data_IF_074072290164
#
_entry.id   IF_074072290164
#
_cell.length_a   1.000
_cell.length_b   1.000
_cell.length_c   1.000
_cell.angle_alpha   90.00
_cell.angle_beta   90.00
_cell.angle_gamma   90.00
#
_symmetry.space_group_name_H-M   'P 1'
#
loop_
_entity.id
_entity.type
_entity.pdbx_description
1 polymer ?
#
# COMPACT_ATOMS: atom_id res chain seq x y z
N UNK A 1 -25.13 5.94 -12.56
CA UNK A 1 -26.22 6.47 -11.81
C UNK A 1 -26.01 6.75 -10.51
N UNK A 2 -25.07 6.53 -9.55
CA UNK A 2 -24.52 6.74 -8.37
C UNK A 2 -24.50 8.43 -8.39
N UNK A 3 -23.87 8.97 -9.33
CA UNK A 3 -22.98 10.50 -9.29
C UNK A 3 -24.37 11.27 -9.73
N UNK A 4 -25.18 11.04 -10.14
CA UNK A 4 -26.26 11.54 -10.38
C UNK A 4 -27.22 11.55 -9.78
N UNK A 5 -27.48 10.73 -8.94
CA UNK A 5 -27.86 10.62 -7.74
C UNK A 5 -27.52 11.49 -6.19
N UNK A 6 -26.25 11.95 -6.25
CA UNK A 6 -25.31 12.23 -5.24
C UNK A 6 -26.01 14.01 -5.26
N UNK A 7 -25.93 14.28 -7.01
CA UNK A 7 -26.22 15.90 -7.06
C UNK A 7 -27.43 16.40 -7.15
N UNK A 8 -28.14 15.28 -7.24
CA UNK A 8 -29.68 15.28 -7.05
C UNK A 8 -30.13 15.70 -5.27
N UNK A 9 -29.45 14.88 -4.79
CA UNK A 9 -29.42 14.89 -3.00
C UNK A 9 -28.89 16.01 -2.50
N UNK A 10 -28.60 17.28 -2.94
CA UNK A 10 -27.91 18.52 -2.48
C UNK A 10 -26.24 18.01 -2.05
N UNK A 11 -25.71 17.63 -1.97
CA UNK A 11 -24.46 17.03 -1.38
C UNK A 11 -23.33 17.65 -2.19
N UNK A 12 -22.68 18.91 -1.82
CA UNK A 12 -21.56 19.85 -2.26
C UNK A 12 -20.51 18.74 -2.80
N UNK A 13 -20.38 18.84 -3.73
CA UNK A 13 -19.39 17.64 -4.49
C UNK A 13 -18.03 18.48 -4.51
N UNK A 14 -17.27 18.40 -3.50
CA UNK A 14 -15.90 18.55 -3.75
C UNK A 14 -14.67 18.61 -4.82
N UNK A 15 -13.28 18.72 -4.61
CA UNK A 15 -12.64 18.48 -5.59
C UNK A 15 -12.25 16.82 -5.97
N UNK A 16 -12.44 16.45 -3.83
CA UNK A 16 -11.82 14.84 -4.20
C UNK A 16 -12.66 14.44 -4.89
N UNK A 17 -13.79 14.16 -4.65
CA UNK A 17 -15.00 13.96 -4.51
C UNK A 17 -15.05 13.44 -6.54
N UNK A 18 -15.04 14.50 -7.23
CA UNK A 18 -14.83 14.69 -9.07
C UNK A 18 -13.75 14.46 -9.00
N UNK A 19 -13.04 14.25 -8.72
CA UNK A 19 -11.50 13.34 -9.38
C UNK A 19 -11.53 11.66 -9.12
N UNK A 20 -11.89 11.51 -7.90
CA UNK A 20 -12.18 10.16 -7.55
C UNK A 20 -12.85 9.68 -8.35
N UNK A 21 -14.21 10.26 -9.05
CA UNK A 21 -15.23 9.81 -9.86
C UNK A 21 -14.75 9.42 -11.31
N UNK A 22 -13.66 10.68 -11.87
CA UNK A 22 -13.04 10.67 -13.01
C UNK A 22 -12.38 9.50 -13.18
N UNK A 23 -11.46 8.73 -12.32
CA UNK A 23 -10.60 7.96 -11.93
C UNK A 23 -11.56 6.77 -12.20
N UNK A 24 -12.23 6.75 -11.63
CA UNK A 24 -13.33 5.55 -11.30
C UNK A 24 -13.88 5.23 -12.63
N UNK A 25 -14.12 6.18 -13.53
CA UNK A 25 -15.28 5.79 -14.63
C UNK A 25 -13.34 5.60 -15.49
N UNK A 26 -12.31 5.85 -15.19
CA UNK A 26 -11.56 5.81 -16.02
C UNK A 26 -10.64 4.37 -16.09
N UNK A 27 -11.00 3.80 -14.53
CA UNK A 27 -10.58 2.70 -14.15
C UNK A 27 -11.32 1.36 -14.86
N UNK A 28 -12.53 1.87 -14.60
CA UNK A 28 -13.37 0.80 -15.09
C UNK A 28 -13.78 0.70 -16.69
N UNK A 29 -13.10 1.94 -17.40
CA UNK A 29 -12.98 1.71 -18.94
C UNK A 29 -14.31 1.96 -19.35
N UNK A 30 -15.20 3.28 -18.48
CA UNK A 30 -16.34 3.86 -18.61
C UNK A 30 -15.81 5.21 -19.41
N UNK A 31 -15.43 5.51 -20.43
CA UNK A 31 -14.16 6.14 -20.82
C UNK A 31 -15.62 7.81 -21.34
N UNK A 32 -16.69 6.84 -21.80
CA UNK A 32 -17.60 8.26 -22.10
C UNK A 32 -18.33 8.53 -21.15
N UNK A 33 -18.46 7.99 -19.80
CA UNK A 33 -18.63 9.03 -18.96
C UNK A 33 -17.97 9.91 -18.26
N UNK A 34 -15.99 9.64 -18.11
CA UNK A 34 -15.45 10.30 -17.81
C UNK A 34 -15.20 11.67 -18.31
N UNK A 35 -15.75 11.31 -19.85
CA UNK A 35 -15.28 12.46 -20.95
C UNK A 35 -16.96 13.36 -20.49
N UNK A 36 -17.91 12.70 -20.08
CA UNK A 36 -18.64 13.63 -20.04
C UNK A 36 -18.81 14.85 -18.82
N UNK A 37 -18.57 14.10 -17.82
CA UNK A 37 -17.29 14.77 -16.29
C UNK A 37 -16.79 15.81 -16.58
N UNK A 38 -16.01 15.64 -17.75
CA UNK A 38 -14.91 16.80 -17.46
C UNK A 38 -15.22 17.43 -18.89
N UNK A 39 -15.84 17.74 -19.61
CA UNK A 39 -17.26 18.37 -20.50
C UNK A 39 -18.10 19.16 -19.53
N UNK A 40 -18.54 18.97 -18.61
CA UNK A 40 -19.57 19.70 -17.61
C UNK A 40 -18.57 20.64 -17.06
N UNK A 41 -17.19 20.26 -16.67
CA UNK A 41 -16.44 21.38 -16.02
C UNK A 41 -15.55 22.46 -16.68
N UNK A 42 -16.22 22.32 -17.94
CA UNK A 42 -16.26 23.78 -19.12
C UNK A 42 -17.13 24.23 -18.35
N UNK A 43 -18.23 24.24 -18.05
CA UNK A 43 -19.55 25.28 -17.03
C UNK A 43 -19.81 24.61 -16.08
N UNK A 44 -18.71 24.91 -15.01
CA UNK A 44 -19.09 24.75 -13.58
C UNK A 44 -20.56 25.40 -13.14
N UNK A 45 -21.58 24.95 -13.27
CA UNK A 45 -22.33 25.68 -13.30
C UNK A 45 -22.86 25.74 -11.45
N UNK A 46 -22.31 24.88 -11.23
CA UNK A 46 -22.41 24.25 -9.36
C UNK A 46 -21.07 23.71 -8.36
N UNK A 47 -20.09 24.72 -9.28
CA UNK A 47 -18.47 24.20 -8.55
C UNK A 47 -17.97 25.49 -8.54
N UNK A 48 -16.75 25.75 -7.88
CA UNK A 48 -15.77 27.34 -8.27
C UNK A 48 -14.79 26.55 -8.97
N UNK A 49 -14.35 27.59 -10.03
CA UNK A 49 -13.65 27.14 -10.92
C UNK A 49 -12.50 26.72 -11.04
N UNK A 50 -11.80 27.84 -9.83
CA UNK A 50 -10.44 27.22 -9.45
C UNK A 50 -10.33 25.39 -8.86
N UNK A 51 -11.24 24.68 -9.02
CA UNK A 51 -12.04 23.22 -8.77
C UNK A 51 -11.99 22.73 -9.80
N UNK A 52 -12.38 23.10 -11.08
CA UNK A 52 -12.32 22.78 -12.70
C UNK A 52 -11.46 23.02 -13.45
N UNK A 53 -10.57 24.11 -12.55
CA UNK A 53 -9.26 24.02 -13.17
C UNK A 53 -8.66 23.24 -12.54
N UNK A 54 -7.67 22.79 -11.31
CA UNK A 54 -7.14 21.75 -11.24
C UNK A 54 -7.91 20.29 -11.89
N UNK A 55 -8.96 20.31 -11.58
CA UNK A 55 -9.40 19.02 -12.12
C UNK A 55 -9.31 18.52 -13.94
N UNK A 56 -9.12 19.50 -14.66
CA UNK A 56 -8.60 19.57 -16.14
C UNK A 56 -7.27 19.68 -16.58
N UNK A 57 -6.71 20.48 -15.36
CA UNK A 57 -4.94 20.40 -15.46
C UNK A 57 -4.95 19.20 -15.27
N UNK A 58 -4.91 18.13 -14.15
CA UNK A 58 -4.78 17.02 -14.07
C UNK A 58 -5.17 15.99 -14.81
N UNK A 59 -6.20 16.28 -15.43
CA UNK A 59 -6.23 15.55 -16.54
C UNK A 59 -5.89 16.03 -18.16
N UNK A 60 -4.34 16.76 -17.76
CA UNK A 60 -4.29 17.33 -19.49
C UNK A 60 -4.86 18.31 -20.11
N UNK A 61 -5.87 17.87 -19.94
CA UNK A 61 -7.21 19.03 -20.77
C UNK A 61 -6.91 20.50 -20.73
N UNK A 62 -5.74 20.44 -21.82
CA UNK A 62 -5.30 21.90 -21.75
C UNK A 62 -5.97 22.95 -22.17
N UNK A 63 -6.64 23.07 -23.00
CA UNK A 63 -7.87 24.01 -23.74
C UNK A 63 -8.43 24.67 -22.91
N UNK A 64 -9.47 23.46 -22.36
CA UNK A 64 -10.61 23.65 -21.36
C UNK A 64 -10.24 24.02 -20.04
N UNK A 65 -8.85 23.87 -19.61
CA UNK A 65 -8.20 24.40 -18.56
C UNK A 65 -8.06 25.72 -18.75
N UNK A 66 -7.35 26.19 -19.88
CA UNK A 66 -7.11 27.45 -19.71
C UNK A 66 -8.46 28.66 -20.04
N UNK A 67 -9.38 27.76 -20.80
CA UNK A 67 -10.35 28.53 -21.23
C UNK A 67 -11.08 28.88 -19.78
N UNK A 68 -11.14 27.98 -18.84
CA UNK A 68 -11.69 28.06 -17.68
C UNK A 68 -10.85 29.20 -17.03
N UNK A 69 -10.16 28.69 -17.33
CA UNK A 69 -8.60 29.42 -16.06
C UNK A 69 -8.67 31.53 -16.34
N UNK A 70 -9.22 31.63 -17.70
CA UNK A 70 -9.54 32.71 -18.19
C UNK A 70 -10.43 33.70 -17.63
N UNK A 71 -11.23 32.75 -17.71
CA UNK A 71 -12.90 33.02 -17.13
C UNK A 71 -12.91 34.06 -15.77
N UNK A 72 -12.22 32.87 -15.18
CA UNK A 72 -12.13 33.28 -13.48
C UNK A 72 -11.17 34.07 -13.43
N UNK A 73 -10.27 34.19 -14.07
CA UNK A 73 -9.23 35.47 -13.92
C UNK A 73 -10.11 37.16 -14.73
N UNK A 74 -10.95 36.94 -15.29
CA UNK A 74 -11.16 38.15 -15.87
C UNK A 74 -12.52 38.65 -15.03
N UNK A 75 -12.96 37.56 -14.23
CA UNK A 75 -14.17 37.59 -13.27
C UNK A 75 -13.35 38.35 -11.83
N UNK A 76 -12.21 37.72 -11.52
CA UNK A 76 -11.41 38.39 -10.09
C UNK A 76 -11.51 37.30 -9.70
N UNK A 77 -12.07 35.96 -9.80
CA UNK A 77 -12.33 34.86 -8.97
C UNK A 77 -11.29 33.98 -8.66
N UNK A 78 -9.77 33.89 -9.15
CA UNK A 78 -8.97 33.35 -9.20
C UNK A 78 -8.03 34.17 -7.62
N UNK A 79 -8.45 33.72 -6.83
CA UNK A 79 -7.65 33.57 -5.51
C UNK A 79 -6.62 32.94 -4.69
N UNK A 80 -6.60 31.99 -5.56
CA UNK A 80 -5.48 30.93 -4.70
C UNK A 80 -4.53 30.44 -5.72
N UNK A 81 -3.10 30.52 -5.11
CA UNK A 81 -1.76 30.53 -6.06
C UNK A 81 -1.41 29.26 -6.33
N UNK A 82 -1.69 28.73 -5.74
CA UNK A 82 -2.20 26.93 -6.09
C UNK A 82 -2.65 26.99 -7.66
N UNK A 83 -4.06 27.14 -7.97
CA UNK A 83 -4.33 27.39 -9.35
C UNK A 83 -3.71 27.83 -10.18
N UNK A 84 -2.77 28.86 -9.84
CA UNK A 84 -1.67 29.38 -10.98
C UNK A 84 -0.66 28.65 -11.29
N UNK A 85 -0.09 27.86 -9.93
CA UNK A 85 0.97 26.79 -10.23
C UNK A 85 0.49 25.96 -10.60
N UNK A 86 -0.63 25.59 -10.82
CA UNK A 86 -1.08 24.21 -11.51
C UNK A 86 -1.33 24.62 -13.05
N UNK A 87 -1.31 25.52 -13.25
CA UNK A 87 -1.49 25.94 -14.88
C UNK A 87 -0.11 26.46 -15.52
N UNK A 88 0.59 26.63 -14.77
CA UNK A 88 1.61 26.89 -15.39
C UNK A 88 2.85 25.57 -15.58
N UNK A 89 2.53 24.41 -14.58
CA UNK A 89 3.35 23.23 -14.72
C UNK A 89 2.47 22.70 -15.89
N UNK A 90 1.29 22.31 -16.13
CA UNK A 90 0.28 22.22 -17.38
C UNK A 90 0.95 22.85 -18.59
N UNK A 91 0.90 24.30 -18.69
CA UNK A 91 1.05 24.66 -19.96
C UNK A 91 3.34 24.89 -20.57
N UNK A 92 4.07 24.59 -19.10
CA UNK A 92 5.02 24.13 -19.43
C UNK A 92 5.58 22.78 -20.05
N UNK A 93 4.57 21.88 -19.81
CA UNK A 93 4.12 20.05 -19.82
C UNK A 93 4.54 20.14 -21.62
N UNK A 94 3.11 21.34 -21.79
CA UNK A 94 3.09 21.24 -23.57
C UNK A 94 3.41 21.96 -24.59
N UNK A 95 4.45 23.03 -23.77
CA UNK A 95 5.78 23.64 -24.59
C UNK A 95 5.06 25.18 -25.04
N UNK A 96 3.72 25.68 -24.23
CA UNK A 96 3.09 26.74 -25.02
C UNK A 96 3.70 27.67 -24.30
N UNK A 97 4.89 28.01 -24.54
CA UNK A 97 5.68 28.89 -24.20
C UNK A 97 5.22 30.70 -24.68
N UNK A 98 4.16 31.00 -25.72
CA UNK A 98 2.83 32.23 -25.79
C UNK A 98 2.14 31.97 -24.53
N UNK A 99 1.19 31.32 -23.99
CA UNK A 99 1.17 31.33 -22.74
C UNK A 99 1.50 31.86 -21.62
N UNK A 100 2.59 30.83 -21.66
CA UNK A 100 3.27 31.55 -20.42
C UNK A 100 3.88 32.82 -20.19
N UNK A 101 4.26 33.13 -21.93
CA UNK A 101 4.25 34.67 -21.99
C UNK A 101 3.49 35.64 -21.69
N UNK A 102 2.24 35.32 -22.06
CA UNK A 102 1.03 36.21 -21.24
C UNK A 102 0.64 36.44 -20.24
N UNK A 103 0.77 35.61 -19.16
CA UNK A 103 0.36 34.89 -18.26
C UNK A 103 1.79 35.83 -17.40
N UNK A 104 2.47 35.58 -17.76
CA UNK A 104 4.08 36.22 -16.74
C UNK A 104 3.47 37.73 -16.71
N UNK A 105 2.85 38.45 -17.38
CA UNK A 105 2.63 39.89 -17.23
C UNK A 105 1.37 40.05 -16.32
N UNK A 106 0.42 39.11 -16.40
CA UNK A 106 -0.57 38.78 -15.05
C UNK A 106 0.23 38.59 -13.91
N UNK A 107 1.26 37.95 -13.82
CA UNK A 107 1.45 37.55 -12.75
C UNK A 107 2.40 38.64 -12.00
N UNK A 108 3.19 39.60 -12.94
CA UNK A 108 3.73 40.87 -12.43
C UNK A 108 3.13 41.55 -11.47
N UNK A 109 1.43 41.41 -11.34
CA UNK A 109 0.84 42.70 -10.10
C UNK A 109 0.45 41.80 -9.23
N UNK A 110 0.72 40.69 -9.03
CA UNK A 110 1.12 40.10 -7.56
C UNK A 110 2.04 40.15 -6.88
N UNK A 111 2.39 40.82 -5.37
CA UNK A 111 3.35 40.94 -4.72
C UNK A 111 4.43 39.50 -4.42
N UNK A 112 3.55 38.41 -4.27
CA UNK A 112 4.72 37.12 -4.15
C UNK A 112 5.35 36.66 -5.41
N UNK A 113 5.01 36.82 -6.35
CA UNK A 113 6.20 36.70 -7.78
C UNK A 113 7.20 37.19 -8.15
N UNK A 114 7.35 38.44 -7.05
CA UNK A 114 8.67 38.88 -7.52
C UNK A 114 10.04 38.31 -6.17
N UNK A 115 9.76 37.63 -5.46
CA UNK A 115 10.60 37.04 -5.02
C UNK A 115 11.18 35.83 -5.20
N UNK A 116 11.03 35.24 -6.76
CA UNK A 116 11.44 34.03 -7.09
C UNK A 116 12.20 33.93 -7.95
N UNK A 117 12.62 35.36 -8.68
CA UNK A 117 12.85 35.32 -9.98
C UNK A 117 14.76 36.22 -9.27
N UNK A 118 14.86 36.39 -8.63
CA UNK A 118 16.35 36.01 -8.38
C UNK A 118 16.83 35.05 -7.00
N UNK A 119 16.74 34.37 -7.87
CA UNK A 119 17.74 33.07 -7.24
C UNK A 119 16.92 32.04 -5.77
N UNK A 120 16.01 32.02 -5.97
CA UNK A 120 15.45 30.56 -5.28
C UNK A 120 15.00 29.40 -6.20
N UNK A 121 15.62 28.24 -6.21
CA UNK A 121 15.26 27.11 -6.36
C UNK A 121 13.79 26.69 -5.68
N UNK A 122 13.41 25.93 -6.50
CA UNK A 122 12.25 25.80 -5.64
C UNK A 122 12.67 25.02 -4.62
N UNK A 123 11.59 25.52 -3.30
CA UNK A 123 11.79 25.11 -2.31
C UNK A 123 11.95 23.70 -2.53
N UNK A 124 12.43 22.35 -2.80
CA UNK A 124 12.79 21.05 -2.89
C UNK A 124 11.74 20.26 -1.45
N UNK A 125 10.57 20.57 -2.93
CA UNK A 125 9.21 19.59 -1.60
C UNK A 125 9.93 18.07 -1.11
N UNK A 126 9.92 18.06 0.21
CA UNK A 126 10.78 17.65 1.01
C UNK A 126 10.13 16.61 0.71
N UNK A 127 11.00 15.22 -0.09
CA UNK A 127 10.26 13.72 -0.77
C UNK A 127 9.97 12.99 0.75
N UNK A 128 9.08 12.20 0.79
CA UNK A 128 8.89 11.36 2.11
C UNK A 128 9.61 10.35 1.72
N UNK A 129 10.58 10.26 2.74
CA UNK A 129 11.30 8.91 3.07
C UNK A 129 11.07 7.67 3.32
N UNK A 130 11.01 6.91 2.51
CA UNK A 130 10.53 5.56 2.69
C UNK A 130 11.55 4.44 3.30
N UNK A 131 11.18 3.82 4.28
CA UNK A 131 12.61 3.12 4.45
C UNK A 131 12.30 1.66 4.82
N UNK A 132 12.69 0.87 4.11
CA UNK A 132 12.68 -0.30 3.22
C UNK A 132 13.53 -1.38 4.75
N UNK A 133 12.67 -2.26 5.18
CA UNK A 133 13.29 -2.93 6.17
C UNK A 133 13.05 -3.96 6.43
N UNK A 134 13.54 -4.99 5.50
CA UNK A 134 13.46 -6.33 5.42
C UNK A 134 14.76 -6.73 5.05
N UNK A 135 14.94 -8.67 5.68
CA UNK A 135 16.03 -9.17 5.20
C UNK A 135 16.35 -9.17 3.55
N UNK A 136 17.83 -9.24 2.94
CA UNK A 136 17.79 -8.11 1.79
C UNK A 136 17.10 -10.10 0.50
N UNK A 137 16.89 -10.88 0.98
CA UNK A 137 16.14 -12.40 0.39
C UNK A 137 14.75 -11.93 -0.21
N UNK A 138 14.17 -10.71 0.63
CA UNK A 138 12.85 -10.59 0.15
C UNK A 138 12.72 -9.52 -0.72
N UNK A 139 13.83 -8.68 -1.14
CA UNK A 139 13.91 -7.68 -1.66
C UNK A 139 14.52 -8.30 -3.14
N UNK A 140 16.00 -8.79 -3.60
CA UNK A 140 16.07 -9.45 -3.98
C UNK A 140 15.86 -11.17 -4.35
N UNK A 141 15.35 -11.21 -5.58
CA UNK A 141 15.17 -12.62 -5.36
C UNK A 141 16.20 -13.30 -6.32
N UNK A 142 17.38 -14.52 -5.94
CA UNK A 142 18.03 -15.40 -6.97
C UNK A 142 19.10 -14.38 -6.61
N UNK A 143 20.39 -15.15 -7.78
CA UNK A 143 21.56 -14.74 -8.63
C UNK A 143 21.50 -13.58 -9.38
N UNK A 144 20.17 -13.11 -9.82
CA UNK A 144 20.04 -11.88 -10.28
C UNK A 144 19.48 -10.45 -9.44
N UNK A 145 20.31 -9.52 -9.38
CA UNK A 145 19.37 -8.54 -8.54
C UNK A 145 18.11 -7.68 -8.72
N UNK A 146 17.45 -8.46 -10.15
CA UNK A 146 16.47 -7.43 -10.72
C UNK A 146 14.64 -7.99 -10.91
N UNK A 147 14.30 -8.67 -9.88
CA UNK A 147 13.24 -9.74 -10.49
C UNK A 147 12.03 -9.61 -9.36
N UNK A 148 11.86 -9.40 -8.09
CA UNK A 148 11.30 -9.07 -6.37
C UNK A 148 9.96 -8.46 -7.09
N UNK A 149 8.88 -8.97 -6.57
CA UNK A 149 8.01 -8.14 -6.71
C UNK A 149 7.58 -6.98 -6.13
N UNK A 150 8.25 -6.99 -4.95
CA UNK A 150 8.57 -6.10 -3.95
C UNK A 150 9.64 -4.48 -4.88
N UNK A 151 10.37 -4.96 -5.84
CA UNK A 151 11.03 -3.89 -6.45
C UNK A 151 9.85 -3.33 -7.44
N UNK A 152 9.18 -3.90 -7.84
CA UNK A 152 8.22 -3.30 -8.93
C UNK A 152 7.38 -2.91 -8.19
N UNK A 153 6.58 -2.51 -6.72
CA UNK A 153 6.27 -1.80 -6.36
C UNK A 153 6.68 -0.71 -6.00
N UNK A 154 8.00 -0.63 -5.54
CA UNK A 154 9.16 0.60 -5.07
C UNK A 154 9.33 0.99 -6.27
N UNK A 155 9.60 0.64 -7.66
CA UNK A 155 9.83 1.51 -8.58
C UNK A 155 8.71 2.43 -8.83
N UNK A 156 7.30 1.96 -9.07
CA UNK A 156 6.20 2.51 -8.90
C UNK A 156 5.61 3.40 -8.18
N UNK A 157 6.14 3.48 -6.67
CA UNK A 157 6.27 4.22 -5.60
C UNK A 157 7.28 5.86 -5.71
N UNK A 158 8.26 5.12 -6.16
CA UNK A 158 9.21 6.02 -6.73
C UNK A 158 9.07 7.25 -8.36
N UNK A 159 8.33 6.39 -9.04
CA UNK A 159 7.85 6.77 -10.10
C UNK A 159 6.59 8.03 -10.12
N UNK A 160 6.62 8.24 -9.09
CA UNK A 160 5.12 9.57 -8.43
C UNK A 160 6.43 10.47 -8.17
N UNK A 161 7.46 10.57 -7.99
CA UNK A 161 8.60 11.95 -7.79
C UNK A 161 8.17 12.22 -6.42
N UNK A 162 7.18 12.05 -5.15
CA UNK A 162 7.18 12.55 -4.32
C UNK A 162 7.40 11.49 -3.13
N UNK A 163 8.53 10.49 -2.97
CA UNK A 163 9.47 9.51 -2.23
C UNK A 163 10.75 8.89 -2.97
N UNK A 164 11.18 9.11 -2.01
CA UNK A 164 12.58 8.74 -1.50
C UNK A 164 12.56 7.33 -1.11
N UNK A 165 13.16 6.26 -1.77
CA UNK A 165 13.26 4.58 -1.02
C UNK A 165 14.42 4.42 -0.50
N UNK A 166 14.63 4.52 0.93
CA UNK A 166 16.24 3.44 1.51
C UNK A 166 15.84 1.93 2.00
N UNK A 167 17.24 1.35 1.25
CA UNK A 167 16.58 -0.09 1.89
C UNK A 167 18.02 0.01 2.94
N UNK A 168 17.60 -0.76 4.02
CA UNK A 168 18.24 -1.21 5.00
C UNK A 168 19.00 -2.33 4.72
N UNK A 169 19.82 -2.50 4.17
CA UNK A 169 20.96 -3.64 4.07
C UNK A 169 21.17 -4.87 5.37
N UNK A 170 21.23 -5.79 4.88
CA UNK A 170 21.11 -6.96 5.70
C UNK A 170 22.41 -6.44 7.24
N UNK A 171 23.47 -6.35 6.76
CA UNK A 171 24.72 -5.29 7.81
C UNK A 171 24.33 -4.50 8.78
N UNK A 172 23.49 -3.79 7.70
CA UNK A 172 23.07 -2.57 8.99
C UNK A 172 21.87 -2.95 10.25
N UNK A 173 20.48 -4.35 9.11
CA UNK A 173 19.76 -4.96 10.06
C UNK A 173 20.30 -5.84 11.55
N UNK A 174 21.15 -6.36 11.25
CA UNK A 174 21.34 -7.63 11.78
C UNK A 174 22.87 -6.68 13.18
N UNK A 175 23.59 -6.55 12.06
CA UNK A 175 25.02 -5.99 12.77
C UNK A 175 24.85 -4.41 13.61
N UNK A 176 24.46 -3.44 12.87
CA UNK A 176 24.23 -2.04 13.40
C UNK A 176 23.53 -1.93 14.53
N UNK A 177 23.81 -1.19 15.36
CA UNK A 177 22.41 -0.54 16.41
C UNK A 177 21.69 0.64 16.08
N UNK A 178 20.57 0.64 16.42
CA UNK A 178 19.18 0.78 15.93
C UNK A 178 19.84 2.58 15.48
N UNK A 179 20.11 3.05 16.23
CA UNK A 179 20.37 4.59 16.40
C UNK A 179 21.36 5.28 14.97
N UNK A 180 22.08 4.04 14.37
CA UNK A 180 22.62 4.30 13.08
C UNK A 180 22.22 4.17 11.75
N UNK A 181 20.59 2.81 12.07
CA UNK A 181 19.96 3.05 10.77
C UNK A 181 19.57 4.10 10.32
N UNK A 182 19.27 4.15 8.80
CA UNK A 182 18.44 4.89 8.22
C UNK A 182 17.28 6.01 8.98
N UNK A 183 17.14 6.96 8.63
CA UNK A 183 15.97 8.07 9.46
C UNK A 183 14.98 7.87 7.88
N UNK A 184 13.60 7.56 8.62
CA UNK A 184 12.63 7.49 7.35
C UNK A 184 11.59 8.14 7.84
N UNK A 185 10.61 8.76 6.83
CA UNK A 185 9.28 9.11 7.34
C UNK A 185 8.42 7.74 7.49
N UNK A 186 8.18 6.70 6.93
CA UNK A 186 7.54 5.67 6.15
C UNK A 186 8.22 4.82 6.62
N UNK A 187 7.85 3.86 7.27
CA UNK A 187 8.62 2.25 7.42
C UNK A 187 7.86 1.25 6.99
N UNK A 188 8.33 0.42 6.21
CA UNK A 188 7.93 -1.23 5.59
C UNK A 188 8.87 -2.16 6.35
N UNK A 189 8.24 -2.77 7.03
CA UNK A 189 9.17 -3.75 8.17
C UNK A 189 8.18 -5.31 7.96
N UNK A 190 8.64 -6.44 8.02
CA UNK A 190 8.05 -7.18 8.11
C UNK A 190 9.09 -8.09 8.23
N UNK A 191 8.72 -9.82 9.07
CA UNK A 191 9.29 -10.42 9.47
C UNK A 191 9.68 -11.43 8.39
N UNK A 192 11.08 -12.10 8.52
CA UNK A 192 11.18 -13.19 7.99
C UNK A 192 12.11 -13.98 8.62
N UNK A 193 12.43 -15.30 8.20
CA UNK A 193 13.47 -16.02 9.00
C UNK A 193 14.61 -15.87 8.80
N UNK A 194 14.93 -15.03 10.12
CA UNK A 194 16.14 -14.26 10.49
C UNK A 194 16.26 -12.78 10.97
N UNK A 195 15.25 -12.49 11.06
CA UNK A 195 14.90 -11.24 10.58
C UNK A 195 14.73 -10.62 12.30
N UNK A 196 15.40 -9.21 12.92
CA UNK A 196 15.52 -8.89 14.52
C UNK A 196 14.27 -8.07 14.18
N UNK A 197 13.50 -8.90 14.34
CA UNK A 197 11.71 -8.02 14.35
C UNK A 197 11.87 -7.12 16.00
N UNK A 198 12.59 -7.64 17.57
CA UNK A 198 12.91 -6.76 18.43
C UNK A 198 13.43 -5.54 17.81
N UNK A 199 14.48 -5.79 17.32
CA UNK A 199 15.33 -4.02 17.03
C UNK A 199 14.16 -3.20 15.76
N UNK A 200 13.52 -4.20 15.08
CA UNK A 200 12.91 -2.83 14.36
C UNK A 200 11.27 -2.49 15.20
N UNK A 201 10.97 -3.33 16.05
CA UNK A 201 10.39 -2.38 17.22
C UNK A 201 11.11 -1.57 17.83
N UNK A 202 12.18 -1.60 18.36
CA UNK A 202 12.78 -0.74 19.19
C UNK A 202 13.61 0.37 18.38
N UNK A 203 13.89 -0.02 16.73
CA UNK A 203 13.76 1.55 15.78
C UNK A 203 12.70 2.51 15.33
N UNK A 204 11.11 1.89 15.58
CA UNK A 204 9.98 1.93 15.66
C UNK A 204 9.80 3.23 16.79
N UNK A 205 10.13 2.49 18.09
CA UNK A 205 10.28 3.28 19.06
C UNK A 205 10.53 4.56 19.11
N UNK A 206 12.08 4.28 18.47
CA UNK A 206 13.06 5.50 18.69
C UNK A 206 12.93 6.70 17.54
N UNK A 207 12.50 5.93 16.52
CA UNK A 207 12.29 7.41 15.51
C UNK A 207 11.30 7.69 15.13
N UNK A 208 9.91 7.13 15.30
CA UNK A 208 8.62 7.04 15.01
C UNK A 208 8.14 7.08 14.20
N UNK A 209 8.53 6.28 12.91
CA UNK A 209 7.93 6.65 11.26
C UNK A 209 6.57 5.91 11.81
N UNK A 210 5.83 6.64 10.76
CA UNK A 210 4.87 6.13 10.09
C UNK A 210 4.51 4.61 9.94
N UNK A 211 4.20 3.74 10.46
CA UNK A 211 4.18 1.98 10.47
C UNK A 211 3.40 1.52 9.22
N UNK A 212 3.67 1.08 7.91
CA UNK A 212 3.06 1.06 7.39
C UNK A 212 2.23 -1.12 7.96
N UNK A 213 2.92 -1.36 7.86
CA UNK A 213 2.92 -2.75 8.97
C UNK A 213 2.85 -2.58 10.40
N UNK A 214 1.54 -2.91 10.90
CA UNK A 214 2.18 -2.93 12.82
C UNK A 214 3.32 -4.21 12.85
N UNK A 215 4.18 -3.60 13.89
CA UNK A 215 5.29 -4.84 14.05
C UNK A 215 5.23 -5.78 14.96
N UNK A 216 4.04 -5.14 16.73
CA UNK A 216 4.08 -5.99 17.24
C UNK A 216 3.22 -7.43 17.38
N UNK A 217 2.09 -6.87 15.99
CA UNK A 217 1.15 -7.93 15.71
C UNK A 217 2.05 -9.10 14.80
N UNK A 218 3.15 -9.41 13.89
CA UNK A 218 3.75 -9.66 13.36
C UNK A 218 4.38 -11.33 14.62
N UNK A 219 4.50 -10.77 16.05
CA UNK A 219 4.45 -12.11 16.66
C UNK A 219 3.33 -12.76 16.83
N UNK A 220 2.40 -12.51 16.78
CA UNK A 220 1.34 -13.27 17.15
C UNK A 220 1.10 -14.11 16.08
N UNK A 221 1.54 -13.84 14.10
CA UNK A 221 2.13 -15.08 12.95
C UNK A 221 3.03 -15.69 13.50
N UNK A 222 3.72 -16.27 14.48
CA UNK A 222 4.25 -17.21 14.94
C UNK A 222 3.93 -18.25 15.22
N UNK A 223 2.54 -18.04 16.51
CA UNK A 223 1.86 -19.22 17.12
C UNK A 223 0.64 -19.41 16.30
N UNK A 224 0.38 -20.69 15.40
CA UNK A 224 -0.95 -20.94 14.79
C UNK A 224 -2.19 -20.82 15.91
N UNK A 225 -1.72 -21.13 16.57
CA UNK A 225 -3.20 -20.69 18.06
C UNK A 225 -3.42 -19.83 17.79
N UNK A 226 -2.31 -18.57 18.62
CA UNK A 226 -2.72 -17.32 18.51
C UNK A 226 -3.41 -16.43 17.05
N UNK A 227 -3.18 -17.27 16.67
CA UNK A 227 -4.23 -16.81 14.80
C UNK A 227 -5.14 -17.19 14.94
N UNK A 228 -5.38 -18.70 15.29
CA UNK A 228 -6.68 -19.49 15.33
C UNK A 228 -7.46 -18.52 15.99
N UNK A 229 -7.34 -18.51 17.65
CA UNK A 229 -7.74 -17.82 18.54
C UNK A 229 -8.33 -15.88 18.03
N UNK A 230 -7.63 -15.64 17.48
CA UNK A 230 -7.56 -13.69 16.86
C UNK A 230 -9.08 -14.53 15.53
N UNK A 231 -8.44 -15.44 14.97
CA UNK A 231 -9.57 -15.27 13.64
C UNK A 231 -11.15 -15.36 14.32
N UNK A 232 -11.15 -16.45 15.36
CA UNK A 232 -12.45 -16.92 15.98
C UNK A 232 -12.96 -16.13 17.11
N UNK A 233 -12.20 -15.21 17.76
CA UNK A 233 -12.40 -13.62 18.18
C UNK A 233 -13.35 -12.80 17.23
N UNK A 234 -12.62 -13.01 16.00
CA UNK A 234 -13.64 -11.88 14.85
C UNK A 234 -14.71 -12.25 14.22
N UNK A 235 -15.41 -13.68 14.43
CA UNK A 235 -16.28 -14.35 13.89
C UNK A 235 -15.85 -15.34 12.35
N UNK A 236 -14.42 -15.21 12.44
CA UNK A 236 -13.58 -15.68 11.40
C UNK A 236 -13.80 -16.89 11.06
N UNK A 237 -14.77 -17.77 10.53
CA UNK A 237 -14.56 -19.36 10.24
C UNK A 237 -13.34 -19.57 10.51
N UNK A 238 -13.20 -21.05 11.12
CA UNK A 238 -11.85 -21.91 10.83
C UNK A 238 -12.34 -23.12 10.96
N UNK A 239 -11.27 -23.93 10.54
CA UNK A 239 -11.31 -25.73 10.10
C UNK A 239 -11.63 -25.80 12.07
N UNK A 240 -12.36 -26.93 11.96
CA UNK A 240 -12.41 -27.51 13.56
C UNK A 240 -11.10 -28.57 13.40
N UNK A 241 -10.41 -27.52 15.12
CA UNK A 241 -9.14 -28.14 15.42
C UNK A 241 -9.29 -28.58 16.56
N UNK A 242 -7.92 -28.81 17.08
CA UNK A 242 -7.84 -29.29 18.49
C UNK A 242 -5.97 -29.13 19.28
N UNK A 243 -6.35 -28.51 20.24
CA UNK A 243 -4.65 -28.59 20.26
C UNK A 243 -3.97 -29.75 20.83
N UNK A 244 -2.79 -30.08 20.84
CA UNK A 244 -2.66 -31.74 21.26
C UNK A 244 -0.57 -30.93 21.85
N UNK A 245 -0.10 -30.81 23.20
CA UNK A 245 0.34 -30.15 23.62
C UNK A 245 1.43 -31.39 24.24
N UNK A 246 3.06 -31.93 23.49
CA UNK A 246 3.43 -32.08 24.30
C UNK A 246 5.12 -32.03 24.77
N UNK A 247 5.42 -32.47 25.69
CA UNK A 247 6.25 -31.31 26.53
C UNK A 247 7.82 -32.48 26.10
N UNK A 248 7.78 -33.61 25.28
CA UNK A 248 8.91 -34.26 24.67
C UNK A 248 7.89 -35.42 23.37
N UNK A 249 9.19 -35.87 22.53
CA UNK A 249 8.83 -36.14 21.55
C UNK A 249 7.31 -37.75 21.93
N UNK A 250 6.57 -38.69 21.06
CA UNK A 250 6.25 -39.80 21.71
C UNK A 250 5.47 -39.04 23.14
N UNK A 251 4.84 -38.39 23.95
CA UNK A 251 4.61 -38.33 24.88
C UNK A 251 3.44 -39.06 25.08
N UNK A 252 2.97 -39.97 25.72
CA UNK A 252 1.73 -40.20 26.21
C UNK A 252 0.44 -39.37 27.23
N UNK A 253 -0.42 -39.03 26.08
CA UNK A 253 -1.52 -38.16 26.85
C UNK A 253 -2.87 -38.48 27.38
N UNK A 254 -3.40 -38.49 28.59
CA UNK A 254 -5.04 -39.06 29.15
C UNK A 254 -5.54 -38.80 28.17
N UNK A 255 -5.62 -37.55 27.54
CA UNK A 255 -6.49 -36.92 26.80
C UNK A 255 -6.42 -37.22 25.13
N UNK A 256 -5.31 -37.53 24.47
CA UNK A 256 -5.44 -38.44 23.33
C UNK A 256 -5.21 -39.68 23.09
N UNK A 257 -6.00 -40.07 22.11
CA UNK A 257 -6.19 -41.22 21.68
C UNK A 257 -5.90 -41.40 19.85
N UNK A 258 -5.08 -41.72 19.75
CA UNK A 258 -4.73 -42.52 18.29
C UNK A 258 -5.62 -43.98 17.57
N UNK A 259 -6.02 -44.06 16.91
CA UNK A 259 -6.62 -45.38 16.33
C UNK A 259 -6.64 -45.61 14.63
N UNK A 260 -7.14 -46.43 14.40
CA UNK A 260 -6.54 -46.68 12.62
C UNK A 260 -6.74 -45.62 11.88
N UNK A 261 -7.70 -45.10 12.13
CA UNK A 261 -8.88 -44.40 10.98
C UNK A 261 -9.48 -42.83 11.93
N UNK A 262 -8.93 -42.29 12.97
CA UNK A 262 -9.37 -41.05 13.49
C UNK A 262 -8.23 -41.33 14.96
N UNK A 263 -8.21 -39.43 15.67
CA UNK A 263 -7.55 -39.71 16.59
C UNK A 263 -8.82 -38.67 17.25
N UNK A 264 -8.77 -38.92 18.51
CA UNK A 264 -9.93 -38.38 19.77
C UNK A 264 -9.01 -37.74 20.45
N UNK A 265 -8.94 -36.15 20.75
CA UNK A 265 -8.78 -35.30 21.62
C UNK A 265 -9.82 -34.97 22.19
N UNK A 266 -9.33 -34.77 23.62
CA UNK A 266 -10.82 -34.54 24.73
C UNK A 266 -11.72 -35.01 24.52
N UNK A 267 -12.35 -36.13 23.76
CA UNK A 267 -13.80 -36.49 23.33
C UNK A 267 -13.82 -36.06 21.80
N UNK A 268 -13.20 -35.28 21.52
CA UNK A 268 -13.41 -34.64 20.15
C UNK A 268 -12.71 -35.46 19.06
N UNK A 269 -13.59 -36.33 18.08
CA UNK A 269 -13.10 -37.26 17.41
C UNK A 269 -12.54 -36.73 15.95
N UNK A 270 -11.99 -36.86 15.53
CA UNK A 270 -11.05 -36.57 13.99
C UNK A 270 -10.64 -37.58 13.39
N UNK A 271 -11.72 -37.96 12.41
CA UNK A 271 -12.02 -38.74 11.38
C UNK A 271 -10.46 -38.55 10.14
N UNK A 272 -9.89 -39.50 9.66
CA UNK A 272 -9.27 -39.24 8.23
C UNK A 272 -10.19 -39.48 7.47
N UNK A 273 -9.66 -38.10 6.01
CA UNK A 273 -8.49 -37.29 6.04
C UNK A 273 -8.66 -36.17 7.42
N UNK A 274 -7.49 -35.77 8.03
CA UNK A 274 -6.80 -34.51 9.06
C UNK A 274 -5.35 -34.32 8.27
N UNK A 275 -5.95 -32.72 9.40
CA UNK A 275 -4.54 -32.44 9.29
C UNK A 275 -3.55 -31.98 10.30
N UNK A 276 -1.96 -32.40 10.67
CA UNK A 276 -1.62 -32.20 11.52
C UNK A 276 -0.43 -30.58 11.33
N UNK A 277 -0.63 -29.88 11.91
CA UNK A 277 0.06 -28.78 11.90
C UNK A 277 0.94 -28.68 12.78
N UNK A 278 2.38 -27.83 13.07
CA UNK A 278 3.06 -27.66 13.97
C UNK A 278 2.65 -26.13 14.80
N UNK A 279 2.89 -26.61 15.58
CA UNK A 279 2.29 -24.98 16.64
C UNK A 279 2.52 -23.70 16.01
N UNK A 280 4.39 -23.57 15.62
CA UNK A 280 5.18 -22.75 15.38
C UNK A 280 5.02 -22.52 13.48
N UNK A 281 4.39 -21.42 13.04
CA UNK A 281 3.69 -21.12 11.89
C UNK A 281 4.54 -20.63 11.09
N UNK A 282 6.58 -21.18 11.27
CA UNK A 282 7.29 -20.76 10.15
C UNK A 282 7.75 -22.26 10.28
N UNK A 283 7.29 -23.16 10.73
CA UNK A 283 7.30 -24.90 10.78
C UNK A 283 6.04 -24.92 9.77
N UNK A 284 6.52 -25.63 8.55
CA UNK A 284 5.84 -26.09 7.47
C UNK A 284 5.94 -27.35 7.57
N UNK A 285 6.71 -28.39 8.25
CA UNK A 285 5.94 -29.59 8.23
C UNK A 285 4.88 -30.19 8.60
N UNK A 286 3.85 -30.12 7.61
CA UNK A 286 2.38 -29.84 7.70
C UNK A 286 2.00 -31.52 7.38
N UNK A 287 1.24 -32.42 8.43
CA UNK A 287 0.94 -33.77 7.49
C UNK A 287 -0.19 -33.90 7.27
N UNK A 288 -0.72 -34.63 6.35
CA UNK A 288 -1.89 -35.37 6.13
C UNK A 288 -2.00 -36.83 6.28
N UNK A 289 -3.06 -36.87 6.65
CA UNK A 289 -3.08 -38.16 7.31
C UNK A 289 -4.89 -39.17 6.24
N UNK A 290 -3.74 -40.35 5.95
CA UNK A 290 -5.39 -40.44 5.11
C UNK A 290 -5.81 -42.21 5.77
N UNK A 291 -7.13 -42.09 5.08
CA UNK A 291 -8.37 -42.93 5.92
C UNK A 291 -7.89 -44.38 4.93
N UNK A 292 -7.60 -45.25 6.15
CA UNK A 292 -7.65 -47.29 5.62
C UNK A 292 -8.76 -47.42 4.17
N UNK A 293 -9.61 -46.70 4.20
CA UNK A 293 -10.48 -47.04 3.26
C UNK A 293 -9.74 -46.42 1.62
N UNK A 294 -8.83 -45.40 1.83
CA UNK A 294 -8.45 -44.87 0.44
C UNK A 294 -6.74 -45.09 0.29
N UNK A 295 -6.40 -46.47 1.42
CA UNK A 295 -5.14 -46.92 0.86
C UNK A 295 -4.43 -46.75 2.30
N UNK A 296 -4.82 -46.11 3.22
CA UNK A 296 -4.16 -45.71 4.02
C UNK A 296 -2.95 -44.72 3.94
N UNK A 297 -1.68 -44.30 4.97
CA UNK A 297 -0.48 -43.58 4.92
C UNK A 297 -0.69 -42.21 5.27
N UNK A 298 0.32 -41.57 5.07
CA UNK A 298 0.56 -39.89 5.15
C UNK A 298 1.31 -39.51 4.05
N UNK A 299 1.12 -37.79 3.97
CA UNK A 299 1.78 -36.88 3.26
C UNK A 299 2.10 -35.94 3.96
N UNK A 300 3.30 -36.05 4.27
CA UNK A 300 4.29 -33.95 4.47
C UNK A 300 4.26 -33.49 3.64
N UNK A 301 3.61 -32.42 3.97
CA UNK A 301 3.73 -31.31 2.14
C UNK A 301 5.42 -30.96 3.53
N UNK A 302 5.96 -30.30 2.32
CA UNK A 302 7.57 -29.45 2.69
C UNK A 302 7.60 -28.32 1.56
N UNK A 303 8.14 -27.01 2.42
CA UNK A 303 8.38 -25.71 1.24
C UNK A 303 9.03 -26.33 -0.16
N UNK A 304 8.36 -25.95 -1.48
CA UNK A 304 8.75 -26.08 -2.45
C UNK A 304 10.44 -25.70 -2.64
N UNK A 305 11.11 -26.73 -2.91
CA UNK A 305 12.31 -26.16 -2.90
C UNK A 305 12.52 -25.49 -4.61
N UNK A 306 12.78 -25.05 -5.01
CA UNK A 306 13.55 -24.02 -5.88
C UNK A 306 14.41 -25.45 -6.43
N UNK A 307 14.57 -26.00 -7.35
CA UNK A 307 15.57 -26.75 -8.16
C UNK A 307 15.73 -25.20 -8.95
N UNK A 308 17.20 -25.05 -8.69
CA UNK A 308 18.04 -24.70 -10.04
C UNK A 308 18.20 -25.72 -11.33
N UNK A 309 17.06 -25.27 -12.62
CA UNK A 309 17.81 -26.16 -13.78
C UNK A 309 18.60 -24.96 -14.26
#
# INVERSE_FOLDING_TARGET
MLFQKLRSSGIEIDQVLYQTMIVAYERAGLVAHAKRLLHELKRPDNIPRGTAIHILAGAGRIEEATWVFRQAVDAGEVKDIAVFERMIGLFSKYRNAEEIGKWRVVFSDFPSFRLEMEGEREPLRKKITIGVCVMEKKVKCGSEAFSGPMLQILDRLQAFGEFDIVHFGDKVILEEPIERWPVCDCLIAFYSTGYPLNKAEAYAALRKPFLVNELGQQHLLHDRRAVYERLERFGIAVPKYALVNREYPNQELDYFVEEEDFVEVRGNRFWKPFVEKPVHGDDHSIMIYYPSSAGGGMKELFRKAKVAY
#
